data_IF_001384931576
#
_entry.id   IF_001384931576
#
_cell.length_a   1.000
_cell.length_b   1.000
_cell.length_c   1.000
_cell.angle_alpha   90.00
_cell.angle_beta   90.00
_cell.angle_gamma   90.00
#
_symmetry.space_group_name_H-M   'P 1'
#
loop_
_entity.id
_entity.type
_entity.pdbx_description
1 polymer ?
#
# COMPACT_ATOMS: atom_id res chain seq x y z
N UNK A 1 -29.43 -4.34 -14.20
CA UNK A 1 -28.54 -3.67 -13.56
C UNK A 1 -27.89 -2.75 -13.58
N UNK A 2 -27.94 -1.39 -13.18
CA UNK A 2 -27.58 -0.61 -13.38
C UNK A 2 -26.16 -0.34 -12.90
N UNK A 3 -24.94 0.24 -12.41
CA UNK A 3 -23.78 1.04 -12.07
C UNK A 3 -22.74 0.04 -12.76
N UNK A 4 -22.60 0.84 -14.05
CA UNK A 4 -21.34 0.70 -15.50
C UNK A 4 -20.46 1.75 -14.93
N UNK A 5 -20.64 3.04 -14.44
CA UNK A 5 -19.49 3.83 -14.36
C UNK A 5 -19.13 3.97 -12.69
N UNK A 6 -18.81 2.98 -11.44
CA UNK A 6 -18.50 2.78 -10.38
C UNK A 6 -17.03 1.63 -10.43
N UNK A 7 -16.93 1.08 -11.37
CA UNK A 7 -15.84 -0.27 -11.76
C UNK A 7 -14.92 0.37 -11.80
N UNK A 8 -14.66 2.07 -12.78
CA UNK A 8 -13.53 2.44 -13.53
C UNK A 8 -12.94 3.33 -12.77
N UNK A 9 -14.00 4.50 -11.34
CA UNK A 9 -13.04 5.59 -10.47
C UNK A 9 -12.36 4.74 -9.50
N UNK A 10 -13.07 3.54 -8.82
CA UNK A 10 -12.26 2.92 -7.50
C UNK A 10 -11.38 2.33 -8.04
N UNK A 11 -11.23 1.30 -9.08
CA UNK A 11 -10.04 0.59 -9.59
C UNK A 11 -9.10 1.65 -10.00
N UNK A 12 -9.35 2.78 -10.74
CA UNK A 12 -8.31 3.92 -10.89
C UNK A 12 -7.68 4.43 -9.80
N UNK A 13 -8.49 4.88 -8.75
CA UNK A 13 -8.25 5.06 -6.97
C UNK A 13 -6.93 4.14 -6.79
N UNK A 14 -7.76 2.93 -6.94
CA UNK A 14 -6.95 1.70 -6.01
C UNK A 14 -5.70 1.68 -6.89
N UNK A 15 -5.77 1.70 -7.66
CA UNK A 15 -4.18 1.61 -8.66
C UNK A 15 -3.21 2.66 -8.10
N UNK A 16 -3.98 3.93 -8.40
CA UNK A 16 -3.45 5.17 -8.24
C UNK A 16 -2.86 5.02 -5.99
N UNK A 17 -3.37 4.38 -5.40
CA UNK A 17 -2.98 4.81 -4.01
C UNK A 17 -1.83 3.20 -4.10
N UNK A 18 -2.47 2.07 -4.62
CA UNK A 18 -1.14 1.01 -4.36
C UNK A 18 0.01 1.28 -5.18
N UNK A 19 0.22 2.09 -6.17
CA UNK A 19 1.53 2.57 -6.86
C UNK A 19 2.17 3.96 -5.44
N UNK A 20 1.00 5.20 -5.28
CA UNK A 20 1.47 6.01 -4.98
C UNK A 20 1.86 7.21 -5.70
N UNK A 21 1.21 8.50 -5.09
CA UNK A 21 0.95 9.80 -6.03
C UNK A 21 1.31 10.89 -5.59
N UNK A 22 2.31 11.65 -6.27
CA UNK A 22 3.18 13.00 -5.90
C UNK A 22 2.19 14.04 -6.07
N UNK A 23 2.19 14.76 -5.57
CA UNK A 23 1.37 16.09 -6.27
C UNK A 23 2.15 17.51 -5.55
N UNK A 24 2.50 18.06 -6.59
CA UNK A 24 3.66 19.34 -6.18
C UNK A 24 2.14 20.50 -6.89
N UNK A 25 1.97 21.33 -5.88
CA UNK A 25 1.48 22.63 -6.06
C UNK A 25 2.33 23.82 -5.50
N UNK A 26 2.19 24.72 -6.11
CA UNK A 26 2.52 26.29 -5.93
C UNK A 26 1.28 27.49 -5.51
N UNK A 27 1.68 27.86 -4.89
CA UNK A 27 0.82 29.08 -4.10
C UNK A 27 1.26 30.20 -4.43
N UNK A 28 0.96 30.93 -5.21
CA UNK A 28 1.34 32.50 -5.17
C UNK A 28 0.34 33.59 -4.55
N UNK A 29 0.78 34.47 -4.08
CA UNK A 29 0.18 35.47 -3.29
C UNK A 29 0.17 37.09 -4.07
N UNK A 30 -0.56 37.70 -4.92
CA UNK A 30 0.00 38.97 -5.12
C UNK A 30 -1.16 40.28 -4.92
N UNK A 31 -0.30 41.57 -4.79
CA UNK A 31 -1.42 42.69 -4.34
C UNK A 31 -0.48 43.65 -5.02
N UNK A 32 -1.52 44.74 -6.18
CA UNK A 32 -1.24 45.83 -6.47
C UNK A 32 -0.16 45.34 -7.70
N UNK A 33 -0.13 44.13 -8.24
CA UNK A 33 0.93 43.35 -9.32
C UNK A 33 2.06 43.17 -8.74
N UNK A 34 1.95 43.12 -7.50
CA UNK A 34 3.50 42.56 -6.99
C UNK A 34 3.44 41.31 -6.14
N UNK A 35 3.98 40.22 -6.50
CA UNK A 35 4.13 39.32 -5.70
C UNK A 35 4.59 39.22 -4.21
N UNK A 36 3.77 38.66 -3.15
CA UNK A 36 4.46 38.86 -2.19
C UNK A 36 4.20 37.81 -1.20
N UNK A 37 4.24 36.54 -1.68
CA UNK A 37 4.39 35.27 -1.00
C UNK A 37 4.22 34.43 -1.98
N UNK A 38 5.16 33.13 -2.20
CA UNK A 38 4.92 31.91 -2.85
C UNK A 38 5.15 30.72 -1.75
N UNK A 39 4.22 30.01 -2.04
CA UNK A 39 4.29 28.51 -1.23
C UNK A 39 4.41 27.41 -2.04
N UNK A 40 5.53 26.88 -1.70
CA UNK A 40 5.84 25.75 -2.97
C UNK A 40 5.42 23.89 -1.99
N UNK A 41 4.43 23.41 -2.05
CA UNK A 41 3.91 22.47 -1.51
C UNK A 41 3.92 20.98 -2.00
N UNK A 42 4.69 19.88 -1.39
CA UNK A 42 5.23 19.00 -2.41
C UNK A 42 4.50 17.70 -1.40
N UNK A 43 3.22 17.45 -1.24
CA UNK A 43 2.71 15.85 -0.90
C UNK A 43 2.63 14.34 -1.41
N UNK A 44 2.75 13.82 -1.16
CA UNK A 44 2.93 12.46 -1.21
C UNK A 44 1.64 11.37 -0.93
N UNK A 45 0.57 10.93 -1.88
CA UNK A 45 -0.23 10.19 -1.25
C UNK A 45 0.07 8.51 -1.80
N UNK A 46 -0.18 7.72 -0.93
CA UNK A 46 0.30 6.14 -0.90
C UNK A 46 -0.50 5.60 -0.27
N UNK A 47 -0.74 4.17 -0.85
CA UNK A 47 -1.73 3.46 0.30
C UNK A 47 -0.70 3.13 1.62
N UNK A 48 -1.43 2.61 2.60
CA UNK A 48 -0.59 2.21 3.94
C UNK A 48 0.26 1.20 4.09
N UNK A 49 0.41 0.20 3.60
CA UNK A 49 1.65 -0.32 3.51
C UNK A 49 2.53 0.23 2.31
N UNK A 50 2.30 0.79 1.97
CA UNK A 50 3.44 1.97 0.67
C UNK A 50 3.94 2.81 1.31
N UNK A 51 3.44 3.81 2.48
CA UNK A 51 3.97 4.59 3.35
C UNK A 51 4.28 4.36 4.36
N UNK A 52 4.03 2.94 5.09
CA UNK A 52 4.83 2.24 5.93
C UNK A 52 5.94 1.70 5.84
N UNK A 53 6.27 1.16 3.85
CA UNK A 53 7.47 0.44 3.33
C UNK A 53 8.60 1.83 3.34
N UNK A 54 8.00 3.17 2.51
CA UNK A 54 8.54 4.37 2.32
C UNK A 54 9.54 5.25 3.67
N UNK A 55 8.61 4.73 4.75
CA UNK A 55 9.06 5.73 6.11
C UNK A 55 8.71 6.99 6.10
N UNK A 56 7.27 7.35 5.44
CA UNK A 56 6.52 8.74 5.63
C UNK A 56 6.15 8.73 7.31
N UNK A 57 6.61 10.33 7.26
CA UNK A 57 6.47 10.63 8.87
C UNK A 57 4.88 10.90 8.77
N UNK A 58 4.15 10.02 9.56
CA UNK A 58 2.70 10.05 9.88
C UNK A 58 2.28 11.66 10.89
N UNK A 59 1.18 12.42 11.00
CA UNK A 59 1.05 13.63 11.93
C UNK A 59 0.59 12.64 13.42
N UNK A 60 0.99 13.46 13.82
CA UNK A 60 0.86 13.25 15.35
C UNK A 60 -0.89 13.14 15.84
N UNK A 61 -1.52 12.97 15.30
CA UNK A 61 -2.84 12.07 15.34
C UNK A 61 -3.46 11.07 15.05
N UNK A 62 -2.84 10.16 14.03
CA UNK A 62 -2.68 9.15 13.63
C UNK A 62 -2.73 8.03 14.72
N UNK A 63 -3.83 6.73 15.16
CA UNK A 63 -3.74 5.69 15.47
C UNK A 63 -2.86 4.54 15.18
N UNK A 64 -1.47 4.90 15.10
CA UNK A 64 -0.69 3.76 14.52
C UNK A 64 -0.86 2.13 15.36
N UNK A 65 -1.42 1.67 16.77
CA UNK A 65 -1.54 1.14 17.15
C UNK A 65 -2.91 0.13 16.83
N UNK A 66 -3.38 0.99 16.29
CA UNK A 66 -5.28 -0.15 15.94
C UNK A 66 -4.60 -1.52 14.97
N UNK A 67 -5.09 -2.62 15.25
CA UNK A 67 -4.53 -3.84 14.31
C UNK A 67 -4.13 -3.48 13.33
N UNK A 68 -5.26 -2.87 12.24
CA UNK A 68 -4.50 -2.55 11.16
C UNK A 68 -3.83 -2.51 10.68
N UNK A 69 -2.74 -1.78 11.30
CA UNK A 69 -1.49 -0.90 11.12
C UNK A 69 -0.36 -1.98 11.42
N UNK A 70 -0.51 -2.85 12.16
CA UNK A 70 0.29 -4.12 12.28
C UNK A 70 0.20 -4.73 10.96
N UNK A 71 -1.22 -5.05 10.93
CA UNK A 71 -1.40 -5.77 9.25
C UNK A 71 -0.56 -5.34 8.01
N UNK A 72 -0.43 -4.11 8.31
CA UNK A 72 0.31 -3.30 6.53
C UNK A 72 1.36 -3.63 6.67
N UNK A 73 2.21 -3.56 7.72
CA UNK A 73 3.92 -3.80 7.87
C UNK A 73 4.29 -5.03 7.60
N UNK A 74 3.45 -6.43 7.06
CA UNK A 74 3.62 -8.13 7.23
C UNK A 74 3.65 -7.94 6.01
N UNK A 75 4.96 -8.46 5.51
CA UNK A 75 5.78 -8.40 3.97
C UNK A 75 4.90 -9.61 3.43
N UNK A 76 3.68 -8.84 2.59
CA UNK A 76 3.29 -9.74 1.79
C UNK A 76 3.33 -10.18 0.41
N UNK A 77 3.74 -11.64 -0.33
CA UNK A 77 3.51 -11.95 -0.84
C UNK A 77 2.82 -12.65 -2.06
N UNK A 78 2.88 -12.61 -3.17
CA UNK A 78 1.78 -13.29 -4.07
C UNK A 78 1.82 -14.61 -4.09
N UNK A 79 1.19 -15.69 -3.92
CA UNK A 79 0.70 -16.92 -4.18
C UNK A 79 0.73 -17.17 -5.52
N UNK A 80 2.02 -17.98 -6.49
CA UNK A 80 2.28 -18.01 -7.62
C UNK A 80 1.16 -18.56 -8.35
N UNK A 81 0.43 -19.63 -7.62
CA UNK A 81 -0.55 -20.42 -8.22
C UNK A 81 -2.27 -20.05 -7.92
N UNK A 82 -2.23 -19.03 -7.03
CA UNK A 82 -3.87 -18.62 -6.70
C UNK A 82 -4.13 -16.96 -6.45
N UNK A 83 -2.34 -16.03 -7.34
CA UNK A 83 -2.65 -15.05 -7.07
C UNK A 83 -3.06 -13.96 -6.20
N UNK A 84 -3.18 -14.55 -4.73
CA UNK A 84 -3.89 -14.22 -3.85
C UNK A 84 -2.40 -13.35 -2.99
N UNK A 85 -2.66 -12.12 -1.93
CA UNK A 85 -1.62 -11.53 -1.46
C UNK A 85 -1.47 -12.29 -0.37
N UNK A 86 -0.30 -13.31 0.12
CA UNK A 86 -0.85 -14.17 1.68
C UNK A 86 0.35 -13.53 2.33
N UNK A 87 0.77 -13.66 3.41
CA UNK A 87 2.12 -13.05 5.03
C UNK A 87 3.19 -14.23 4.15
N UNK A 88 4.09 -13.57 3.71
CA UNK A 88 5.33 -14.40 3.63
C UNK A 88 5.72 -15.49 4.42
N UNK A 89 5.53 -15.02 5.45
CA UNK A 89 5.89 -15.94 6.81
C UNK A 89 4.71 -17.28 6.95
N UNK A 90 3.59 -17.34 6.30
CA UNK A 90 2.65 -18.26 6.14
C UNK A 90 3.11 -18.86 5.04
N UNK A 91 3.57 -18.53 3.86
CA UNK A 91 3.94 -19.24 3.03
C UNK A 91 5.23 -20.08 2.73
N UNK A 92 6.07 -19.31 3.54
CA UNK A 92 7.35 -19.95 3.90
C UNK A 92 7.19 -21.33 4.96
N UNK A 93 6.34 -21.19 5.73
CA UNK A 93 6.14 -22.29 6.66
C UNK A 93 4.80 -23.38 6.70
N UNK A 94 3.36 -22.76 6.21
CA UNK A 94 2.49 -23.48 6.38
C UNK A 94 2.07 -23.92 4.73
N UNK A 95 2.55 -22.76 3.83
CA UNK A 95 2.14 -22.80 2.14
C UNK A 95 0.96 -22.11 2.62
N UNK A 96 -0.01 -21.52 1.35
CA UNK A 96 -0.58 -20.87 0.86
C UNK A 96 -2.40 -21.36 0.99
N UNK A 97 -3.04 -20.94 2.42
CA UNK A 97 -4.21 -21.33 2.90
C UNK A 97 -5.47 -21.37 1.88
N UNK A 98 -5.09 -20.71 0.91
CA UNK A 98 -6.58 -20.66 0.00
C UNK A 98 -6.30 -21.49 -1.14
N UNK A 99 -5.38 -22.07 -1.41
CA UNK A 99 -4.70 -22.85 -2.56
C UNK A 99 -4.11 -24.53 -2.48
N UNK A 100 -3.45 -24.32 -1.02
CA UNK A 100 -2.71 -25.35 -0.90
C UNK A 100 -1.27 -25.93 -1.60
N UNK A 101 -1.00 -24.92 -2.31
CA UNK A 101 0.24 -24.41 -2.49
C UNK A 101 1.27 -24.45 -1.75
N UNK A 102 2.61 -25.50 -1.53
CA UNK A 102 3.72 -25.58 -1.02
C UNK A 102 4.88 -25.35 -1.36
N UNK A 103 5.41 -24.52 -0.67
CA UNK A 103 7.10 -23.66 -1.57
C UNK A 103 7.82 -24.75 -0.89
N UNK A 104 9.17 -24.82 -1.99
CA UNK A 104 10.11 -25.83 -1.63
C UNK A 104 10.67 -25.87 -0.46
N UNK A 105 10.55 -24.97 0.41
CA UNK A 105 11.41 -24.74 1.56
C UNK A 105 10.37 -25.69 2.98
N UNK A 106 8.94 -25.15 2.73
CA UNK A 106 8.28 -26.66 3.70
C UNK A 106 8.59 -27.67 2.92
N UNK A 107 8.90 -28.21 1.84
CA UNK A 107 9.04 -29.81 1.29
C UNK A 107 9.81 -29.97 1.89
N UNK A 108 11.41 -29.63 2.18
CA UNK A 108 13.03 -29.41 2.34
C UNK A 108 12.43 -29.83 4.13
N UNK A 109 11.82 -29.10 4.94
CA UNK A 109 12.13 -29.57 6.25
C UNK A 109 11.25 -30.66 6.29
N UNK A 110 9.74 -30.86 6.10
CA UNK A 110 9.84 -32.50 6.25
C UNK A 110 10.19 -33.48 5.75
N UNK A 111 11.03 -33.49 4.97
CA UNK A 111 12.23 -34.77 4.70
C UNK A 111 13.48 -34.92 5.36
N UNK A 112 13.48 -33.78 6.43
CA UNK A 112 14.84 -34.09 7.15
C UNK A 112 14.31 -34.03 8.97
N UNK A 113 13.16 -34.29 9.11
CA UNK A 113 12.80 -34.80 10.30
C UNK A 113 11.85 -36.37 10.45
#
# INVERSE_FOLDING_TARGET
>A
MNETSGATLVDVIDRVLDKGLVINADIAVSVAGVELLGIKIRAALASFETAAKYGLEFPSGTNIETDAWKEATVQKETCPQCSKKVPTEELMTVGCPWCGWISATVQTKAKIT
#
